data_IF_104993415636
#
_entry.id   IF_104993415636
#
_cell.length_a   1.000
_cell.length_b   1.000
_cell.length_c   1.000
_cell.angle_alpha   90.00
_cell.angle_beta   90.00
_cell.angle_gamma   90.00
#
_symmetry.space_group_name_H-M   'P 1'
#
loop_
_entity.id
_entity.type
_entity.pdbx_description
1 polymer ?
#
# COMPACT_ATOMS: atom_id res chain seq x y z
N UNK A 1 21.73 19.19 -5.96
CA UNK A 1 22.08 19.47 -5.07
C UNK A 1 21.15 19.89 -3.83
N UNK A 2 21.48 19.28 -2.59
CA UNK A 2 21.07 19.33 -1.32
C UNK A 2 19.42 19.58 -0.97
N UNK A 3 19.23 18.46 -0.02
CA UNK A 3 18.26 19.12 1.18
C UNK A 3 17.30 18.58 1.37
N UNK A 4 16.66 17.47 2.05
CA UNK A 4 15.28 17.19 2.65
C UNK A 4 15.27 15.41 3.00
N UNK A 5 16.62 14.84 3.90
CA UNK A 5 16.32 13.57 4.17
C UNK A 5 16.21 13.67 5.96
N UNK A 6 15.23 13.55 6.16
CA UNK A 6 15.39 14.00 8.26
C UNK A 6 13.89 14.08 8.49
N UNK A 7 13.27 13.32 9.34
CA UNK A 7 13.04 13.03 10.76
C UNK A 7 12.96 11.77 11.23
N UNK A 8 14.02 10.78 12.16
CA UNK A 8 13.71 10.39 13.15
C UNK A 8 13.05 10.30 14.39
N UNK A 9 11.92 9.48 14.78
CA UNK A 9 11.75 9.40 16.14
C UNK A 9 11.56 8.16 16.82
N UNK A 10 12.67 8.25 17.92
CA UNK A 10 12.97 6.81 18.54
C UNK A 10 11.52 6.47 19.65
N UNK A 11 11.40 5.58 19.88
CA UNK A 11 11.30 5.11 21.27
C UNK A 11 11.39 2.99 21.19
N UNK A 12 12.58 2.33 21.40
CA UNK A 12 12.56 1.05 21.99
C UNK A 12 13.93 0.69 21.08
N UNK A 13 14.43 0.47 22.43
CA UNK A 13 15.85 -0.22 23.09
C UNK A 13 16.99 -0.52 21.67
N UNK A 14 17.22 -0.30 20.66
CA UNK A 14 18.05 -0.40 19.52
C UNK A 14 17.81 0.94 18.29
N UNK A 15 19.08 1.04 17.94
CA UNK A 15 18.91 1.98 17.17
C UNK A 15 18.32 1.58 15.59
N UNK A 16 17.74 2.28 15.05
CA UNK A 16 17.17 1.98 14.12
C UNK A 16 17.52 1.62 12.71
N UNK A 17 17.55 0.55 11.80
CA UNK A 17 18.41 0.13 11.15
C UNK A 17 18.35 1.26 9.90
N UNK A 18 19.43 1.98 9.65
CA UNK A 18 19.24 2.66 8.54
C UNK A 18 18.57 2.11 6.95
N UNK A 19 17.23 3.36 7.08
CA UNK A 19 16.78 3.20 5.81
C UNK A 19 17.19 4.09 4.87
N UNK A 20 16.66 3.01 3.34
CA UNK A 20 16.99 4.28 2.27
C UNK A 20 15.67 4.40 1.15
N UNK A 21 14.52 5.57 1.25
CA UNK A 21 13.36 5.35 0.74
C UNK A 21 13.84 6.06 -0.56
N UNK A 22 13.18 5.13 -1.55
CA UNK A 22 12.91 5.82 -2.52
C UNK A 22 11.87 6.61 -2.96
N UNK A 23 11.93 7.38 -4.41
CA UNK A 23 10.98 8.17 -4.75
C UNK A 23 9.50 6.79 -5.21
N UNK A 24 8.20 7.20 -4.85
CA UNK A 24 7.17 6.49 -4.84
C UNK A 24 7.02 6.26 -6.14
N UNK A 25 6.57 5.11 -6.85
CA UNK A 25 6.36 4.48 -8.13
C UNK A 25 4.38 5.51 -8.53
N UNK A 26 4.19 6.24 -9.07
CA UNK A 26 3.17 7.03 -9.16
C UNK A 26 2.22 6.65 -10.19
N UNK A 27 2.26 5.18 -10.69
CA UNK A 27 1.33 4.62 -11.43
C UNK A 27 1.59 3.03 -10.97
N UNK A 28 0.44 2.25 -11.34
CA UNK A 28 0.21 0.60 -10.73
C UNK A 28 -0.48 0.72 -11.28
N UNK A 29 -1.71 -0.78 -10.91
CA UNK A 29 -2.29 -1.67 -11.67
C UNK A 29 -3.82 -1.40 -11.06
N UNK A 30 -4.58 -0.37 -11.64
CA UNK A 30 -6.16 0.70 -11.39
C UNK A 30 -7.00 -0.28 -12.78
N UNK A 31 -7.44 -0.94 -13.50
CA UNK A 31 -7.96 -1.06 -14.69
C UNK A 31 -9.33 -0.40 -14.06
N UNK A 32 -9.77 -1.28 -12.62
CA UNK A 32 -11.07 -1.05 -12.57
C UNK A 32 -11.32 0.52 -12.53
N UNK A 33 -10.19 1.62 -12.14
CA UNK A 33 -10.31 2.78 -12.03
C UNK A 33 -10.64 3.63 -13.75
N UNK A 34 -10.33 3.08 -14.71
CA UNK A 34 -10.53 3.91 -16.10
C UNK A 34 -11.80 4.48 -16.10
N UNK A 35 -12.66 4.59 -15.97
CA UNK A 35 -14.39 5.26 -15.63
C UNK A 35 -13.97 6.38 -14.98
N UNK A 36 -12.95 6.54 -14.26
CA UNK A 36 -12.56 7.39 -13.32
C UNK A 36 -11.49 9.03 -13.94
N UNK A 37 -10.83 8.08 -14.93
CA UNK A 37 -9.53 8.57 -16.07
C UNK A 37 -8.43 8.34 -15.20
N UNK A 38 -8.47 7.28 -14.04
CA UNK A 38 -6.76 6.10 -13.93
C UNK A 38 -5.90 6.04 -14.98
N UNK A 39 -4.73 6.60 -14.85
CA UNK A 39 -3.86 6.10 -15.48
C UNK A 39 -3.45 4.58 -14.87
N UNK A 40 -3.28 3.90 -15.64
CA UNK A 40 -3.07 2.59 -15.09
C UNK A 40 -1.77 1.83 -15.86
N UNK A 41 -1.16 0.56 -15.67
CA UNK A 41 -0.41 -0.37 -16.13
C UNK A 41 -1.58 -1.51 -15.98
N UNK A 42 -0.49 -2.57 -17.21
CA UNK A 42 -1.05 -3.86 -17.39
C UNK A 42 -0.24 -4.19 -16.20
N UNK A 43 -1.46 -5.69 -15.24
CA UNK A 43 -0.52 -6.41 -14.37
C UNK A 43 0.71 -6.68 -14.99
N UNK A 44 1.22 -7.06 -16.25
CA UNK A 44 2.50 -7.86 -16.58
C UNK A 44 3.75 -6.54 -16.70
N UNK A 45 2.86 -5.18 -17.23
CA UNK A 45 3.94 -4.21 -16.82
C UNK A 45 4.26 -3.54 -15.46
N UNK A 46 3.56 -3.64 -14.49
CA UNK A 46 3.60 -3.29 -13.08
C UNK A 46 5.11 -4.53 -12.84
N UNK A 47 4.54 -6.06 -12.95
CA UNK A 47 5.49 -6.95 -12.91
C UNK A 47 7.22 -6.92 -13.15
N UNK A 48 6.84 -6.36 -14.13
CA UNK A 48 8.15 -5.95 -14.92
C UNK A 48 8.98 -4.64 -14.56
N UNK A 49 8.26 -4.07 -13.94
CA UNK A 49 8.57 -2.34 -13.64
C UNK A 49 9.51 -2.55 -12.09
N UNK A 50 8.17 -3.69 -11.12
CA UNK A 50 8.40 -4.02 -10.51
C UNK A 50 10.40 -5.00 -9.79
N UNK A 51 10.01 -5.97 -11.01
CA UNK A 51 11.47 -6.87 -11.23
C UNK A 51 12.76 -5.97 -11.63
N UNK A 52 12.54 -5.19 -12.65
CA UNK A 52 13.60 -4.08 -12.74
C UNK A 52 14.13 -3.28 -11.85
N UNK A 53 13.25 -2.55 -10.81
CA UNK A 53 13.60 -2.53 -9.95
C UNK A 53 14.17 -3.09 -8.51
N UNK A 54 13.76 -4.14 -8.47
CA UNK A 54 14.36 -5.14 -7.40
C UNK A 54 15.53 -5.93 -8.29
N UNK A 55 15.56 -6.22 -8.91
CA UNK A 55 17.26 -6.82 -9.75
C UNK A 55 17.74 -5.26 -9.90
N UNK A 56 17.78 -4.24 -10.24
CA UNK A 56 18.83 -3.09 -10.27
C UNK A 56 19.48 -2.69 -8.52
N UNK A 57 18.41 -2.76 -7.70
CA UNK A 57 18.61 -2.53 -6.61
C UNK A 57 19.45 -3.88 -5.70
N UNK A 58 19.48 -5.33 -6.44
CA UNK A 58 20.52 -5.98 -5.75
C UNK A 58 21.59 -5.88 -6.30
N UNK A 59 21.75 -5.58 -7.88
CA UNK A 59 22.90 -5.53 -8.64
C UNK A 59 23.93 -4.57 -8.20
N UNK A 60 23.19 -3.40 -7.15
CA UNK A 60 23.80 -2.30 -6.83
C UNK A 60 24.32 -2.59 -5.43
N UNK A 61 24.11 -3.65 -4.72
CA UNK A 61 24.85 -3.84 -3.66
C UNK A 61 23.54 -4.28 -2.28
N UNK A 62 22.13 -3.83 -2.73
CA UNK A 62 21.16 -3.69 -1.77
C UNK A 62 21.31 -5.67 -1.52
N UNK A 63 20.80 -5.77 -0.14
CA UNK A 63 20.33 -7.29 0.16
C UNK A 63 19.37 -7.05 0.89
N UNK A 64 18.32 -6.56 1.01
CA UNK A 64 16.98 -6.22 2.34
C UNK A 64 16.26 -5.40 1.60
N UNK A 65 14.91 -5.65 0.92
CA UNK A 65 14.06 -4.50 0.31
C UNK A 65 13.34 -4.99 0.39
N UNK A 66 12.29 -3.80 0.59
CA UNK A 66 10.69 -3.97 1.14
C UNK A 66 9.93 -3.07 0.22
N UNK A 67 8.66 -3.70 -0.57
CA UNK A 67 8.17 -2.72 -1.22
C UNK A 67 6.67 -2.58 -0.30
N UNK A 68 6.82 -0.72 -0.35
CA UNK A 68 5.62 -0.70 0.49
C UNK A 68 4.25 -0.32 -0.35
N UNK A 69 3.19 -0.77 -0.63
CA UNK A 69 2.08 -0.48 -1.10
C UNK A 69 0.71 0.46 -0.59
N UNK A 70 0.04 1.38 -1.27
CA UNK A 70 -0.87 2.10 -0.42
C UNK A 70 -2.13 1.73 -1.80
N UNK A 71 -1.90 0.90 -2.95
CA UNK A 71 -3.12 0.85 -3.78
C UNK A 71 -3.68 -0.82 -3.84
N UNK A 72 -4.77 -1.33 -3.45
CA UNK A 72 -5.25 -2.54 -3.95
C UNK A 72 -4.69 -3.51 -5.07
N UNK A 73 -5.02 -3.08 -6.18
CA UNK A 73 -5.02 -3.50 -7.19
C UNK A 73 -3.18 -3.90 -7.26
N UNK A 74 -2.44 -3.39 -6.49
CA UNK A 74 -1.02 -3.75 -6.69
C UNK A 74 -0.85 -5.25 -6.12
N UNK A 75 -1.23 -5.55 -4.97
CA UNK A 75 -1.19 -6.73 -3.80
C UNK A 75 -0.58 -8.00 -4.42
N UNK A 76 -1.25 -8.54 -5.11
CA UNK A 76 -0.66 -9.09 -5.65
C UNK A 76 0.19 -9.57 -6.25
N UNK A 77 0.03 -8.25 -7.12
CA UNK A 77 1.29 -8.40 -8.58
C UNK A 77 2.76 -8.17 -7.53
N UNK A 78 2.75 -7.13 -6.66
CA UNK A 78 3.86 -6.68 -5.44
C UNK A 78 4.39 -7.92 -4.82
N UNK A 79 3.48 -9.04 -4.35
CA UNK A 79 3.81 -10.23 -3.84
C UNK A 79 4.57 -10.84 -4.41
N UNK A 80 3.80 -11.18 -5.77
CA UNK A 80 4.43 -12.42 -6.72
C UNK A 80 5.74 -11.64 -6.97
N UNK A 81 6.06 -10.22 -7.55
CA UNK A 81 7.43 -10.14 -7.60
C UNK A 81 8.84 -9.60 -6.75
N UNK A 82 8.14 -9.98 -5.13
CA UNK A 82 9.09 -10.72 -4.57
C UNK A 82 9.21 -11.74 -4.20
N UNK A 83 8.31 -12.40 -4.42
CA UNK A 83 8.19 -14.29 -4.21
C UNK A 83 9.29 -14.65 -5.28
N UNK A 84 9.43 -13.89 -6.85
CA UNK A 84 9.82 -14.55 -7.89
C UNK A 84 11.51 -14.06 -7.98
N UNK A 85 11.53 -12.97 -7.76
CA UNK A 85 12.71 -12.34 -7.25
C UNK A 85 13.98 -12.99 -5.93
N UNK A 86 13.10 -13.03 -4.86
CA UNK A 86 14.04 -14.18 -3.79
C UNK A 86 14.03 -15.32 -4.45
N UNK A 87 13.37 -16.32 -5.46
CA UNK A 87 13.82 -17.04 -6.10
C UNK A 87 15.88 -17.03 -6.69
N UNK A 88 15.53 -16.13 -7.66
CA UNK A 88 16.70 -16.01 -8.56
C UNK A 88 17.63 -14.91 -7.78
N UNK A 89 17.63 -14.45 -6.99
CA UNK A 89 18.42 -13.06 -6.16
C UNK A 89 18.93 -13.26 -4.92
N UNK A 90 20.33 -13.31 -4.31
CA UNK A 90 20.58 -13.21 -2.78
C UNK A 90 19.69 -11.90 -1.99
N UNK A 91 19.81 -12.53 -1.12
CA UNK A 91 19.05 -11.20 0.22
C UNK A 91 17.51 -11.72 0.27
N UNK A 92 16.90 -10.58 0.98
CA UNK A 92 15.65 -10.76 1.32
C UNK A 92 15.00 -9.48 0.54
N UNK A 93 13.30 -10.13 0.44
CA UNK A 93 12.70 -9.63 -0.22
C UNK A 93 11.20 -9.48 0.49
N UNK A 94 10.59 -8.50 0.60
CA UNK A 94 9.53 -8.39 1.70
C UNK A 94 8.70 -7.24 0.99
N UNK A 95 7.14 -7.82 0.61
CA UNK A 95 5.83 -6.60 0.46
C UNK A 95 4.82 -6.26 1.36
N UNK A 96 4.24 -5.38 1.81
CA UNK A 96 3.04 -5.06 2.59
C UNK A 96 2.34 -3.81 1.95
N UNK A 97 1.26 -3.98 1.72
CA UNK A 97 0.44 -3.03 2.10
C UNK A 97 0.23 -2.34 3.34
N UNK A 98 0.31 -0.29 3.43
CA UNK A 98 0.02 -0.15 4.61
C UNK A 98 -0.87 -0.56 5.71
N UNK A 99 -1.95 -0.58 5.09
CA UNK A 99 -3.06 -0.90 6.05
C UNK A 99 -3.28 -2.60 6.70
N UNK A 100 -1.99 -3.40 5.81
CA UNK A 100 -2.07 -4.77 6.43
C UNK A 100 -1.10 -5.19 7.65
N UNK A 101 -0.87 -3.57 8.22
CA UNK A 101 0.30 -3.80 9.35
C UNK A 101 -0.22 -3.63 10.66
N UNK A 102 0.05 -4.37 11.94
CA UNK A 102 -0.54 -4.03 12.97
C UNK A 102 -1.51 -4.98 13.35
N UNK A 103 -1.82 -5.06 14.74
CA UNK A 103 -2.74 -5.83 15.29
C UNK A 103 -3.82 -6.58 14.62
N UNK A 104 -4.96 -5.04 14.17
CA UNK A 104 -6.19 -5.68 13.15
C UNK A 104 -5.68 -4.72 12.10
N UNK A 105 -4.97 -5.70 10.96
CA UNK A 105 -5.56 -5.00 9.56
C UNK A 105 -6.58 -5.30 9.42
N UNK A 106 -6.75 -3.89 8.79
CA UNK A 106 -8.43 -3.45 8.26
C UNK A 106 -8.30 -3.16 7.14
N UNK A 107 -9.47 -3.78 5.86
CA UNK A 107 -9.63 -3.65 4.63
C UNK A 107 -10.21 -1.46 4.86
N UNK A 108 -8.74 -1.13 4.40
CA UNK A 108 -8.98 0.61 4.34
C UNK A 108 -10.57 1.12 3.76
N UNK A 109 -11.11 -0.11 2.60
CA UNK A 109 -12.06 0.62 1.76
C UNK A 109 -11.24 1.03 0.29
N UNK A 110 -11.42 2.08 -0.40
CA UNK A 110 -11.55 2.74 -1.12
C UNK A 110 -12.27 4.06 -1.37
N UNK A 111 -11.76 5.18 -1.28
CA UNK A 111 -11.99 6.76 -1.28
C UNK A 111 -13.15 6.91 -0.36
N UNK A 112 -13.13 6.37 0.28
CA UNK A 112 -14.03 6.27 1.77
C UNK A 112 -13.83 7.03 2.99
N UNK A 113 -14.34 6.86 3.92
CA UNK A 113 -13.90 7.54 5.33
C UNK A 113 -12.76 7.47 5.78
N UNK A 114 -11.97 6.39 5.89
CA UNK A 114 -10.77 5.52 6.07
C UNK A 114 -9.94 6.88 5.29
N UNK A 115 -9.78 6.29 3.97
CA UNK A 115 -8.58 6.86 2.95
C UNK A 115 -8.47 8.51 3.11
N UNK A 116 -9.86 9.11 2.97
CA UNK A 116 -10.27 10.55 2.86
C UNK A 116 -9.60 10.77 4.34
N UNK A 117 -10.12 10.51 5.71
CA UNK A 117 -9.81 11.13 6.94
C UNK A 117 -8.26 11.09 6.95
N UNK A 118 -7.42 10.04 6.71
CA UNK A 118 -5.91 10.26 6.68
C UNK A 118 -5.51 11.16 5.80
N UNK A 119 -6.16 11.42 4.65
CA UNK A 119 -5.90 12.62 3.98
C UNK A 119 -5.87 13.92 4.05
N UNK A 120 -7.10 14.39 4.89
CA UNK A 120 -7.26 15.25 5.41
C UNK A 120 -6.18 15.65 6.51
N UNK A 121 -5.84 14.55 7.00
CA UNK A 121 -4.51 14.79 7.99
C UNK A 121 -3.16 15.27 7.58
N UNK A 122 -3.05 14.65 6.53
CA UNK A 122 -1.62 14.51 5.85
C UNK A 122 -1.28 15.92 4.63
N UNK A 123 -2.42 15.94 3.72
CA UNK A 123 -2.61 16.71 3.24
C UNK A 123 -4.38 16.94 2.38
N UNK A 124 -4.60 18.42 3.37
CA UNK A 124 -5.79 19.14 3.45
C UNK A 124 -6.49 19.44 2.68
N UNK A 125 -5.52 20.20 1.57
CA UNK A 125 -5.68 21.06 0.14
C UNK A 125 -5.50 19.64 -1.04
N UNK A 126 -5.52 18.97 -0.81
CA UNK A 126 -6.19 17.70 -1.86
C UNK A 126 -7.13 17.12 -1.30
N UNK A 127 -8.09 17.43 -0.66
CA UNK A 127 -9.32 16.60 -0.21
C UNK A 127 -10.44 18.14 -0.33
N UNK A 128 -11.06 17.95 -1.30
CA UNK A 128 -12.34 18.36 -1.89
C UNK A 128 -13.31 18.92 -0.80
N UNK A 129 -13.52 20.16 -0.16
CA UNK A 129 -14.77 19.96 0.62
C UNK A 129 -15.63 21.21 0.39
N UNK A 130 -17.21 21.03 0.80
CA UNK A 130 -17.36 20.08 1.79
C UNK A 130 -17.26 18.10 0.94
N UNK A 131 -17.27 17.65 1.95
CA UNK A 131 -17.54 16.16 1.67
C UNK A 131 -18.91 15.63 1.37
N UNK A 132 -19.21 15.28 0.19
CA UNK A 132 -20.64 14.72 -0.45
C UNK A 132 -20.51 13.46 0.43
N UNK A 133 -21.96 13.31 0.56
CA UNK A 133 -22.42 11.89 0.82
C UNK A 133 -22.23 10.93 -0.26
N UNK A 134 -21.97 9.66 -0.01
CA UNK A 134 -21.88 8.67 -1.28
C UNK A 134 -22.24 7.34 -0.75
N UNK A 135 -24.00 6.87 -0.92
CA UNK A 135 -23.89 5.68 -0.81
C UNK A 135 -23.82 4.91 -1.55
N UNK A 136 -23.04 3.66 -1.98
CA UNK A 136 -23.24 2.35 -3.15
C UNK A 136 -24.44 2.04 -3.42
N UNK A 137 -25.02 2.37 -5.05
CA UNK A 137 -26.14 1.80 -4.98
C UNK A 137 -26.80 0.66 -5.06
N UNK A 138 -27.55 0.19 -4.98
CA UNK A 138 -27.90 -1.40 -5.41
C UNK A 138 -27.23 -2.58 -3.85
N UNK A 139 -27.18 -3.73 -4.47
CA UNK A 139 -26.43 -5.13 -3.62
C UNK A 139 -25.30 -4.56 -3.66
N UNK A 140 -24.14 -4.90 -2.49
CA UNK A 140 -22.52 -4.89 -1.86
C UNK A 140 -22.35 -5.61 -3.37
N UNK A 141 -21.38 -4.99 -4.09
CA UNK A 141 -20.54 -6.01 -4.81
C UNK A 141 -19.34 -7.13 -4.85
N UNK A 142 -19.11 -7.35 -5.36
CA UNK A 142 -18.84 -9.33 -5.47
C UNK A 142 -17.77 -9.22 -4.46
N UNK A 143 -17.05 -8.75 -5.00
CA UNK A 143 -15.75 -8.23 -4.07
C UNK A 143 -15.61 -7.88 -2.47
N UNK A 144 -17.19 -6.84 -2.36
CA UNK A 144 -17.08 -6.31 -0.94
C UNK A 144 -18.00 -8.21 0.04
N UNK A 145 -18.36 -8.35 -1.01
CA UNK A 145 -19.23 -9.54 -0.30
C UNK A 145 -19.44 -10.81 -1.10
N UNK A 146 -18.36 -11.31 -1.73
CA UNK A 146 -18.28 -12.56 -1.91
C UNK A 146 -18.93 -14.33 -1.59
N UNK A 147 -19.69 -14.99 -2.86
CA UNK A 147 -20.77 -15.59 -2.25
C UNK A 147 -20.21 -16.88 -1.51
N UNK A 148 -18.91 -17.23 -1.05
CA UNK A 148 -18.60 -17.58 -0.57
C UNK A 148 -17.24 -17.19 0.07
N UNK A 149 -16.74 -17.97 1.59
CA UNK A 149 -15.30 -17.58 1.99
C UNK A 149 -14.20 -18.35 1.20
N UNK A 150 -12.99 -17.78 0.99
CA UNK A 150 -12.11 -17.50 0.48
C UNK A 150 -12.04 -17.50 -0.87
N UNK A 151 -13.08 -17.28 -1.79
CA UNK A 151 -13.27 -16.80 -3.12
C UNK A 151 -13.35 -15.56 -3.14
N UNK A 152 -12.32 -15.19 -4.49
CA UNK A 152 -12.31 -13.70 -5.14
C UNK A 152 -12.95 -14.08 -6.39
N UNK A 153 -13.86 -12.70 -5.81
CA UNK A 153 -14.88 -12.79 -7.10
C UNK A 153 -15.18 -11.67 -7.72
N UNK A 154 -14.95 -11.47 -9.18
CA UNK A 154 -14.93 -10.12 -9.28
C UNK A 154 -16.25 -10.17 -10.87
N UNK A 155 -17.12 -9.01 -10.42
CA UNK A 155 -18.03 -8.87 -12.26
C UNK A 155 -17.53 -7.46 -12.95
N UNK A 156 -17.11 -7.49 -14.11
CA UNK A 156 -17.36 -6.27 -14.86
C UNK A 156 -18.31 -5.13 -14.63
N UNK A 157 -18.05 -4.17 -14.65
CA UNK A 157 -18.46 -2.76 -14.31
C UNK A 157 -18.83 -2.68 -12.75
N UNK A 158 -18.50 -3.47 -12.07
CA UNK A 158 -19.05 -3.22 -10.22
C UNK A 158 -17.78 -1.91 -9.93
N UNK A 159 -17.02 -1.58 -10.61
CA UNK A 159 -16.06 -0.33 -9.40
C UNK A 159 -17.15 1.12 -10.11
N UNK A 160 -17.35 0.74 -11.46
CA UNK A 160 -18.21 1.94 -11.92
C UNK A 160 -19.36 1.98 -11.51
N UNK A 161 -19.87 0.76 -11.04
CA UNK A 161 -21.72 0.93 -10.60
C UNK A 161 -21.49 1.50 -9.27
N UNK A 162 -20.67 1.15 -8.23
CA UNK A 162 -20.63 1.50 -7.06
C UNK A 162 -19.82 3.55 -6.89
N UNK A 163 -19.58 3.58 -8.06
CA UNK A 163 -18.87 4.83 -8.44
C UNK A 163 -17.60 5.52 -7.82
N UNK A 164 -16.86 4.05 -7.72
CA UNK A 164 -15.36 3.44 -7.00
C UNK A 164 -14.76 4.06 -5.37
N UNK A 165 -16.23 4.20 -4.94
CA UNK A 165 -16.20 4.35 -3.80
C UNK A 165 -16.90 3.00 -3.12
N UNK A 166 -16.20 2.36 -1.84
CA UNK A 166 -16.62 1.29 -1.31
C UNK A 166 -17.44 1.64 -0.18
N UNK A 167 -17.36 3.01 0.47
CA UNK A 167 -18.00 3.50 1.36
C UNK A 167 -18.29 5.09 1.83
N UNK A 168 -19.08 5.20 2.76
CA UNK A 168 -19.26 6.83 2.53
C UNK A 168 -18.54 7.59 2.77
N UNK A 169 -17.74 8.65 2.79
CA UNK A 169 -16.61 9.47 2.75
C UNK A 169 -17.17 10.58 4.19
N UNK A 170 -18.40 11.41 3.88
CA UNK A 170 -18.79 12.17 4.34
C UNK A 170 -18.74 12.26 5.96
N UNK A 171 -18.52 11.29 6.50
CA UNK A 171 -18.17 11.06 8.14
C UNK A 171 -16.84 11.29 8.05
N UNK A 172 -15.76 11.69 7.31
CA UNK A 172 -14.18 11.53 7.24
C UNK A 172 -13.79 13.12 8.24
N UNK A 173 -13.02 12.58 9.04
CA UNK A 173 -12.17 13.66 9.93
C UNK A 173 -10.65 13.35 9.81
N UNK A 174 -10.35 14.75 9.84
CA UNK A 174 -8.06 14.46 9.79
C UNK A 174 -7.95 13.75 11.05
N UNK A 175 -7.54 12.69 10.50
CA UNK A 175 -6.84 11.76 11.45
C UNK A 175 -5.60 11.47 11.64
N UNK A 176 -5.07 12.40 12.64
CA UNK A 176 -3.32 12.17 12.81
C UNK A 176 -3.10 10.75 13.92
N UNK A 177 -4.18 10.38 14.26
CA UNK A 177 -3.69 9.22 15.45
C UNK A 177 -3.46 7.77 14.33
N UNK A 178 -4.18 7.54 13.35
CA UNK A 178 -4.60 6.91 12.38
C UNK A 178 -3.17 7.25 11.81
N UNK A 179 -2.59 8.04 10.99
CA UNK A 179 -1.50 8.70 10.45
C UNK A 179 -0.17 7.85 11.19
N UNK A 180 0.18 8.45 12.37
CA UNK A 180 1.08 7.59 13.60
C UNK A 180 0.97 6.31 13.69
N UNK A 181 -0.79 5.84 14.14
CA UNK A 181 -0.47 4.47 14.00
C UNK A 181 0.32 3.46 12.83
N UNK A 182 -0.13 3.89 11.53
CA UNK A 182 0.65 3.43 10.36
C UNK A 182 1.76 3.77 10.43
N UNK A 183 2.40 4.82 10.43
CA UNK A 183 4.15 5.14 10.50
C UNK A 183 4.70 4.40 11.86
N UNK A 184 3.85 4.13 12.73
CA UNK A 184 4.69 3.49 13.64
C UNK A 184 4.76 1.45 13.53
N UNK A 185 3.63 1.11 12.78
CA UNK A 185 3.56 -0.34 12.46
C UNK A 185 4.75 -0.16 11.44
N UNK A 186 4.69 0.60 10.65
CA UNK A 186 5.68 0.56 9.05
C UNK A 186 6.91 0.53 9.91
N UNK A 187 7.29 1.25 10.44
CA UNK A 187 8.71 0.85 11.52
C UNK A 187 9.05 0.14 12.27
N UNK A 188 7.79 -1.02 12.57
CA UNK A 188 8.06 -2.29 13.28
C UNK A 188 8.20 -3.10 12.05
N UNK A 189 7.24 -3.01 11.42
CA UNK A 189 7.65 -4.54 10.67
C UNK A 189 9.13 -4.39 9.62
N UNK A 190 9.69 -2.84 9.43
CA UNK A 190 11.04 -2.81 9.19
C UNK A 190 12.31 -3.10 10.09
N UNK A 191 11.86 -2.99 11.15
CA UNK A 191 12.79 -3.17 12.28
C UNK A 191 12.90 -5.32 12.26
N UNK A 192 11.33 -5.86 12.71
CA UNK A 192 11.21 -7.16 12.41
C UNK A 192 12.06 -8.04 11.06
N UNK A 193 11.83 -7.31 10.27
CA UNK A 193 12.39 -8.01 8.73
C UNK A 193 13.69 -7.70 9.03
N UNK A 194 14.14 -6.63 9.32
CA UNK A 194 15.89 -6.30 9.62
C UNK A 194 16.16 -7.20 10.64
N UNK A 195 15.71 -7.46 11.51
CA UNK A 195 16.40 -8.40 12.89
C UNK A 195 16.37 -9.91 12.17
N UNK A 196 14.77 -10.32 11.23
CA UNK A 196 14.80 -11.74 11.07
C UNK A 196 15.65 -12.09 9.39
N UNK A 197 16.55 -11.42 9.37
CA UNK A 197 17.51 -11.54 8.00
C UNK A 197 18.64 -10.54 8.18
N UNK A 198 19.22 -10.61 9.48
CA UNK A 198 20.64 -10.73 10.34
C UNK A 198 21.20 -11.62 10.01
N UNK A 199 22.85 -11.43 9.43
CA UNK A 199 23.64 -12.51 9.08
C UNK A 199 23.70 -13.29 10.70
N UNK A 200 23.47 -14.84 10.21
CA UNK A 200 23.47 -15.57 11.28
C UNK A 200 21.77 -15.61 12.30
N UNK A 201 21.01 -15.32 11.86
CA UNK A 201 19.56 -15.35 12.04
C UNK A 201 19.13 -16.67 11.43
N UNK A 202 18.19 -17.67 11.48
CA UNK A 202 17.58 -19.08 11.49
C UNK A 202 17.55 -19.21 10.32
#
# INVERSE_FOLDING_TARGET
GGGGGGRAAHRGGGRAPPVVRLPALPYGHSPHHLFAAAVSLSASTLAAVLADVLRSLTESGFRRIMIVNGHGGNDEIMRLAVKEHALGAEGAFAACSYWSLGEAPENPGHAGRYETSLMLAAHPDLVRTPIEPHTPAGAPPLFAAPPHPGLTAERHGEWARVGGMTDDPSAARPDPGGLTIRATELARAIRAFAEATAPGAV
#
